data_IF_218935558554
#
_entry.id   IF_218935558554
#
_cell.length_a   1.000
_cell.length_b   1.000
_cell.length_c   1.000
_cell.angle_alpha   90.00
_cell.angle_beta   90.00
_cell.angle_gamma   90.00
#
_symmetry.space_group_name_H-M   'P 1'
#
loop_
_entity.id
_entity.type
_entity.pdbx_description
1 polymer ?
#
# COMPACT_ATOMS: atom_id res chain seq x y z
N UNK A 1 24.45 -2.34 5.37
CA UNK A 1 24.27 -2.02 5.53
C UNK A 1 22.85 -2.05 5.13
N UNK A 2 22.56 -3.15 5.29
CA UNK A 2 21.46 -3.19 4.75
C UNK A 2 20.66 -2.41 5.51
N UNK A 3 19.85 -1.52 4.40
CA UNK A 3 19.31 -1.15 4.93
C UNK A 3 18.07 -1.80 4.88
N UNK A 4 17.66 -2.28 4.17
CA UNK A 4 16.61 -2.41 3.93
C UNK A 4 15.85 -2.78 3.62
N UNK A 5 14.61 -2.83 3.90
CA UNK A 5 13.65 -3.08 3.71
C UNK A 5 13.72 -3.90 2.56
N UNK A 6 13.89 -3.49 1.22
CA UNK A 6 13.92 -3.99 0.30
C UNK A 6 14.69 -4.65 -0.30
N UNK A 7 15.50 -5.52 0.97
CA UNK A 7 16.48 -6.75 0.25
C UNK A 7 16.03 -7.27 0.37
N UNK A 8 14.97 -8.18 0.54
CA UNK A 8 14.40 -9.45 0.91
C UNK A 8 13.43 -9.88 -0.13
N UNK A 9 13.43 -10.81 -1.12
CA UNK A 9 12.67 -10.87 -2.33
C UNK A 9 11.30 -10.97 -1.68
N UNK A 10 10.25 -10.71 -2.62
CA UNK A 10 8.92 -10.70 -2.04
C UNK A 10 8.49 -12.41 -1.77
N UNK A 11 9.31 -13.24 -2.43
CA UNK A 11 8.52 -13.96 -1.94
C UNK A 11 9.42 -14.70 -1.02
N UNK A 12 10.37 -14.09 0.00
CA UNK A 12 10.30 -15.05 1.18
C UNK A 12 10.25 -14.00 2.24
N UNK A 13 9.06 -13.04 1.82
CA UNK A 13 8.72 -12.40 2.91
C UNK A 13 7.82 -12.62 3.61
N UNK A 14 7.49 -12.66 4.81
CA UNK A 14 6.36 -13.68 5.44
C UNK A 14 4.93 -12.56 4.93
N UNK A 15 3.86 -13.63 4.74
CA UNK A 15 2.47 -13.38 3.91
C UNK A 15 1.39 -13.41 4.32
N UNK A 16 0.49 -12.28 4.97
CA UNK A 16 -0.31 -12.37 6.09
C UNK A 16 -1.99 -12.45 5.05
N UNK A 17 -2.59 -13.38 5.93
CA UNK A 17 -3.87 -13.17 4.83
C UNK A 17 -4.82 -12.12 5.99
N UNK A 18 -5.24 -11.45 5.89
CA UNK A 18 -6.60 -11.10 6.88
C UNK A 18 -7.82 -10.55 5.98
N UNK A 19 -8.69 -10.64 6.88
CA UNK A 19 -9.97 -10.00 6.35
C UNK A 19 -10.55 -8.68 6.14
N UNK A 20 -10.90 -7.91 5.47
CA UNK A 20 -11.02 -6.60 4.93
C UNK A 20 -12.53 -6.30 4.34
N UNK A 21 -12.82 -5.36 5.27
CA UNK A 21 -14.12 -5.42 4.99
C UNK A 21 -14.10 -3.41 3.99
N UNK A 22 -15.50 -3.59 3.32
CA UNK A 22 -15.13 -2.38 2.52
C UNK A 22 -14.95 -0.85 3.12
N UNK A 23 -15.31 -0.74 4.55
CA UNK A 23 -14.57 0.83 5.06
C UNK A 23 -13.59 0.51 5.32
N UNK A 24 -12.83 -0.97 5.70
CA UNK A 24 -10.79 -0.85 6.01
C UNK A 24 -10.11 -0.28 4.65
N UNK A 25 -11.35 -0.79 3.81
CA UNK A 25 -10.02 -1.18 2.49
C UNK A 25 -10.02 0.75 2.10
N UNK A 26 -10.70 1.09 2.12
CA UNK A 26 -11.24 2.49 2.11
C UNK A 26 -10.27 3.56 3.18
N UNK A 27 -10.41 3.11 4.15
CA UNK A 27 -9.35 3.69 5.39
C UNK A 27 -8.06 3.62 4.78
N UNK A 28 -7.71 2.52 3.92
CA UNK A 28 -6.07 2.37 3.79
C UNK A 28 -5.91 3.03 2.51
N UNK A 29 -6.63 3.11 1.18
CA UNK A 29 -6.40 3.79 0.14
C UNK A 29 -6.02 5.47 0.55
N UNK A 30 -6.83 5.97 1.96
CA UNK A 30 -7.21 7.10 2.23
C UNK A 30 -5.55 7.67 2.56
N UNK A 31 -5.10 6.65 3.80
CA UNK A 31 -3.68 6.24 4.17
C UNK A 31 -2.38 6.08 3.50
N UNK A 32 -2.90 5.54 2.33
CA UNK A 32 -1.41 5.11 1.23
C UNK A 32 -1.42 6.87 0.32
N UNK A 33 -2.73 7.05 -0.10
CA UNK A 33 -2.99 8.47 -0.71
C UNK A 33 -2.22 9.52 0.19
N UNK A 34 -2.48 10.06 1.59
CA UNK A 34 -1.94 11.15 2.58
C UNK A 34 -0.59 10.62 2.07
N UNK A 35 0.17 9.65 2.25
CA UNK A 35 1.44 8.99 3.17
C UNK A 35 2.13 9.69 1.71
N UNK A 36 1.71 9.02 0.34
CA UNK A 36 2.26 9.37 -0.90
C UNK A 36 2.41 11.02 -1.14
N UNK A 37 1.50 11.73 -1.12
CA UNK A 37 1.44 13.19 -0.98
C UNK A 37 2.52 13.92 0.01
N UNK A 38 2.60 13.47 1.49
CA UNK A 38 3.05 13.80 2.24
C UNK A 38 4.48 13.50 2.18
N UNK A 39 4.67 12.30 1.62
CA UNK A 39 6.23 12.28 1.58
C UNK A 39 7.44 12.76 1.31
N UNK A 40 8.74 12.98 2.31
CA UNK A 40 9.52 13.43 2.24
C UNK A 40 10.00 13.31 1.02
N UNK A 41 11.15 14.20 0.42
CA UNK A 41 12.09 13.84 -0.70
C UNK A 41 12.50 13.05 -0.84
N UNK A 42 13.35 12.31 -1.75
CA UNK A 42 13.94 10.91 -1.43
C UNK A 42 14.89 10.78 -0.63
N UNK A 43 16.11 12.10 -0.55
CA UNK A 43 17.10 12.07 0.14
C UNK A 43 17.14 12.31 1.48
N UNK A 44 15.64 13.00 1.94
CA UNK A 44 15.16 12.96 3.26
C UNK A 44 14.87 12.24 4.12
N UNK A 45 14.43 10.96 3.20
CA UNK A 45 12.96 10.07 4.30
C UNK A 45 14.11 8.94 4.99
N UNK A 46 13.38 8.93 6.17
CA UNK A 46 13.85 8.12 7.10
C UNK A 46 13.68 6.79 6.52
N UNK A 47 14.54 5.55 7.05
CA UNK A 47 14.95 4.25 6.73
C UNK A 47 13.35 3.67 6.26
N UNK A 48 12.64 3.83 7.00
CA UNK A 48 11.17 3.27 7.32
C UNK A 48 10.71 3.55 5.99
N UNK A 49 10.97 4.91 5.56
CA UNK A 49 9.81 5.07 4.19
C UNK A 49 10.71 5.13 3.04
N UNK A 50 11.44 4.16 2.99
CA UNK A 50 12.29 3.89 1.65
C UNK A 50 11.98 2.95 0.49
N UNK A 51 10.32 2.77 0.66
CA UNK A 51 10.08 2.10 -0.59
C UNK A 51 10.03 2.33 -1.55
N UNK A 52 9.69 2.02 -2.79
CA UNK A 52 9.95 2.43 -4.03
C UNK A 52 8.36 2.99 -4.30
N UNK A 53 7.97 4.31 -4.86
CA UNK A 53 7.00 4.90 -5.10
C UNK A 53 5.73 3.92 -5.91
N UNK A 54 6.72 2.93 -7.02
CA UNK A 54 5.92 2.32 -8.02
C UNK A 54 4.84 1.18 -6.64
N UNK A 55 5.47 0.83 -5.51
CA UNK A 55 4.79 0.15 -4.49
C UNK A 55 3.51 1.05 -4.05
N UNK A 56 3.79 2.35 -4.01
CA UNK A 56 2.64 2.83 -3.22
C UNK A 56 1.89 3.08 -4.50
N UNK A 57 1.87 3.26 -5.68
CA UNK A 57 1.15 3.35 -6.36
C UNK A 57 0.19 2.00 -6.63
N UNK A 58 1.23 0.95 -6.49
CA UNK A 58 0.32 -0.37 -7.14
C UNK A 58 0.08 -0.61 -5.80
N UNK A 59 -0.08 -0.17 -4.41
CA UNK A 59 -1.21 -0.54 -3.50
C UNK A 59 -2.17 0.39 -3.51
N UNK A 60 -2.76 1.25 -4.01
CA UNK A 60 -3.30 2.27 -3.83
C UNK A 60 -4.15 1.52 -4.81
N UNK A 61 -3.83 1.22 -6.66
CA UNK A 61 -4.47 0.63 -7.52
C UNK A 61 -5.48 -0.44 -7.06
N UNK A 62 -4.47 -1.24 -6.34
CA UNK A 62 -5.01 -2.44 -6.07
C UNK A 62 -6.12 -2.33 -4.48
N UNK A 63 -6.29 -1.04 -4.21
CA UNK A 63 -7.26 -1.14 -3.13
C UNK A 63 -8.31 -0.39 -3.88
N UNK A 64 -8.21 0.06 -4.58
CA UNK A 64 -8.77 1.13 -5.27
C UNK A 64 -9.74 -0.07 -6.33
N UNK A 65 -9.37 -0.74 -6.85
CA UNK A 65 -10.03 -2.38 -7.50
C UNK A 65 -11.03 -2.79 -6.77
N UNK A 66 -9.90 -2.78 -5.32
CA UNK A 66 -11.26 -3.64 -4.72
C UNK A 66 -12.48 -2.77 -4.31
N UNK A 67 -12.35 -1.70 -4.12
CA UNK A 67 -13.60 -0.63 -3.71
C UNK A 67 -14.79 -0.52 -5.27
N UNK A 68 -14.09 -0.83 -6.29
CA UNK A 68 -15.15 -0.84 -7.62
C UNK A 68 -15.58 -1.91 -7.64
N UNK A 69 -14.88 -3.43 -6.83
CA UNK A 69 -15.61 -4.78 -7.09
C UNK A 69 -16.52 -4.56 -5.81
N UNK A 70 -15.95 -4.00 -4.94
CA UNK A 70 -17.20 -4.06 -4.05
C UNK A 70 -18.57 -3.36 -4.49
N UNK A 71 -18.46 -2.32 -5.21
CA UNK A 71 -19.58 -1.16 -5.86
C UNK A 71 -20.48 -2.11 -6.50
N UNK A 72 -19.44 -3.03 -7.14
CA UNK A 72 -20.76 -3.79 -8.35
C UNK A 72 -21.23 -4.53 -7.89
N UNK A 73 -20.52 -5.20 -6.47
CA UNK A 73 -21.33 -6.74 -5.67
C UNK A 73 -23.02 -6.00 -5.08
N UNK A 74 -22.25 -4.34 -4.57
CA UNK A 74 -23.91 -4.19 -3.58
C UNK A 74 -24.85 -3.97 -4.47
N UNK A 75 -24.77 -3.41 -5.88
CA UNK A 75 -25.88 -2.77 -7.00
C UNK A 75 -26.22 -4.65 -7.82
N UNK A 76 -26.22 -5.81 -6.97
CA UNK A 76 -26.94 -7.05 -6.99
C UNK A 76 -28.07 -6.83 -6.60
#
# INVERSE_FOLDING_TARGET
MATGNCKVPREKQPEFIVKLYEEDVRLIYNAIEFYHKNRPKSAERPEYMQEPTKHLEYMKQSMMTMMIESSFQKNK
#
